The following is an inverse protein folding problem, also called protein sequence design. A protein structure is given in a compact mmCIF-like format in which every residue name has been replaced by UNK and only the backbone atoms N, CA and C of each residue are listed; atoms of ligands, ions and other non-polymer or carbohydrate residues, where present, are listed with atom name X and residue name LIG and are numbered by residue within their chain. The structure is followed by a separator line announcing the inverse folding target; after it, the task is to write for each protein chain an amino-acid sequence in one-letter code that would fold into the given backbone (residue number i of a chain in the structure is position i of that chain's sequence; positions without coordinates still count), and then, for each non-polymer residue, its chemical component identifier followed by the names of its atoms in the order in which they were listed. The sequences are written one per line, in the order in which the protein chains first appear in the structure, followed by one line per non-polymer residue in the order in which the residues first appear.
data_IF_419892138228
#
_entry.id   IF_419892138228
#
_cell.length_a   1.000
_cell.length_b   1.000
_cell.length_c   1.000
_cell.angle_alpha   90.00
_cell.angle_beta   90.00
_cell.angle_gamma   90.00
#
_symmetry.space_group_name_H-M   'P 1'
#
loop_
_entity.id
_entity.type
_entity.pdbx_description
1 polymer ?
#
# COMPACT_ATOMS: atom_id res chain seq x y z
N UNK A 1 3.15 -17.12 -5.00
CA UNK A 1 3.03 -16.62 -3.43
C UNK A 1 1.84 -15.86 -3.16
N UNK A 2 0.70 -15.47 -2.32
CA UNK A 2 -0.79 -15.02 -2.10
C UNK A 2 -0.67 -13.57 -1.92
N UNK A 3 -0.78 -13.03 -3.04
CA UNK A 3 -0.64 -11.09 -3.59
C UNK A 3 -1.80 -10.56 -3.01
N UNK A 4 -0.95 -10.04 -1.92
CA UNK A 4 -1.83 -8.97 -0.70
C UNK A 4 -2.38 -7.61 -0.95
N UNK A 5 -3.51 -6.66 -0.41
CA UNK A 5 -3.78 -5.61 -0.57
C UNK A 5 -3.09 -5.01 0.63
N UNK A 6 -2.87 -3.61 -0.15
CA UNK A 6 -2.34 -2.55 1.25
C UNK A 6 -3.32 -2.60 2.20
N UNK A 7 -4.47 -3.18 2.05
CA UNK A 7 -5.55 -2.98 3.50
C UNK A 7 -5.60 -4.30 4.19
N UNK A 8 -4.59 -5.57 3.52
CA UNK A 8 -4.36 -6.60 4.62
C UNK A 8 -3.52 -6.16 5.23
N UNK A 9 -2.19 -5.57 4.59
CA UNK A 9 -1.33 -5.32 5.27
C UNK A 9 -1.36 -4.31 6.67
N UNK A 10 -2.01 -3.58 6.15
CA UNK A 10 -2.58 -2.97 7.33
C UNK A 10 -2.95 -3.14 8.37
N UNK A 11 -4.10 -4.23 8.11
CA UNK A 11 -4.83 -4.92 9.19
C UNK A 11 -4.43 -6.38 10.16
N UNK A 12 -3.17 -6.78 9.31
CA UNK A 12 -1.99 -7.51 9.77
C UNK A 12 -1.34 -6.83 10.80
N UNK A 13 -1.06 -5.67 10.66
CA UNK A 13 -0.52 -4.58 11.63
C UNK A 13 -1.23 -3.89 12.99
N UNK A 14 -2.65 -3.98 12.70
CA UNK A 14 -3.82 -3.70 13.47
C UNK A 14 -3.53 -1.68 13.23
N UNK A 15 -3.05 -1.70 12.14
CA UNK A 15 -2.98 -0.02 12.05
C UNK A 15 -4.03 0.72 10.83
N UNK A 16 -4.72 1.34 11.29
CA UNK A 16 -5.34 2.76 10.67
C UNK A 16 -4.80 3.35 9.37
N UNK A 17 -5.79 3.70 8.67
CA UNK A 17 -5.15 4.16 7.09
C UNK A 17 -4.11 5.37 7.42
N UNK A 18 -4.68 6.56 8.78
CA UNK A 18 -3.57 7.22 9.05
C UNK A 18 -2.26 6.96 9.38
N UNK A 19 -2.33 5.87 10.12
CA UNK A 19 -1.23 5.57 10.62
C UNK A 19 -0.19 4.41 9.82
N UNK A 20 -0.67 4.22 8.76
CA UNK A 20 0.05 3.80 7.17
C UNK A 20 0.74 4.90 6.59
N UNK A 21 -0.15 6.07 6.32
CA UNK A 21 0.21 7.13 5.88
C UNK A 21 1.13 7.88 6.08
N UNK A 22 1.34 7.95 7.71
CA UNK A 22 2.16 8.72 8.69
C UNK A 22 3.48 7.63 8.46
N UNK A 23 3.47 6.65 8.82
CA UNK A 23 4.47 5.56 8.65
C UNK A 23 5.10 5.66 6.84
N UNK A 24 4.69 6.35 6.32
CA UNK A 24 5.27 6.81 4.73
C UNK A 24 5.58 8.08 4.39
N UNK A 25 4.81 8.95 5.85
CA UNK A 25 5.14 10.45 5.47
C UNK A 25 4.01 11.14 4.48
N UNK A 26 2.96 10.25 3.89
CA UNK A 26 2.11 10.77 3.03
C UNK A 26 0.80 11.23 3.66
N UNK A 27 0.01 11.69 3.30
CA UNK A 27 -1.79 11.76 3.22
C UNK A 27 -2.14 10.86 3.90
N UNK A 28 -3.10 10.64 4.49
CA UNK A 28 -4.62 9.47 4.67
C UNK A 28 -5.04 9.52 3.19
N UNK A 29 -5.43 10.64 2.60
CA UNK A 29 -6.33 10.69 1.18
C UNK A 29 -5.24 9.52 0.35
N UNK A 30 -4.07 10.01 0.33
CA UNK A 30 -2.83 9.43 -0.83
C UNK A 30 -3.16 7.80 -0.45
N UNK A 31 -2.54 7.26 0.73
CA UNK A 31 -2.80 6.08 1.51
C UNK A 31 -4.28 5.25 0.82
N UNK A 32 -5.78 6.23 1.43
CA UNK A 32 -6.95 5.75 0.92
C UNK A 32 -6.61 5.48 -0.53
N UNK A 33 -6.66 6.29 -1.50
CA UNK A 33 -6.60 6.42 -2.80
C UNK A 33 -5.88 5.40 -3.27
N UNK A 34 -4.70 5.41 -2.87
CA UNK A 34 -3.97 3.53 -3.31
C UNK A 34 -4.76 2.34 -2.55
N UNK A 35 -5.01 2.44 -2.05
CA UNK A 35 -5.90 1.18 -1.37
C UNK A 35 -7.44 0.89 -1.96
N UNK A 36 -7.42 1.98 -2.47
CA UNK A 36 -8.66 1.70 -3.67
C UNK A 36 -8.48 2.33 -4.79
N UNK A 37 -7.26 1.71 -5.39
CA UNK A 37 -6.51 1.55 -6.62
C UNK A 37 -6.69 2.93 -7.67
N UNK A 38 -6.85 4.35 -6.55
CA UNK A 38 -7.11 5.43 -7.86
C UNK A 38 -6.37 6.11 -8.39
N UNK A 39 -5.16 6.24 -7.51
CA UNK A 39 -3.45 6.55 -7.57
C UNK A 39 -3.06 5.27 -7.38
N UNK A 40 -1.14 5.34 -8.06
CA UNK A 40 -0.45 4.58 -7.89
C UNK A 40 0.36 5.12 -6.81
N UNK A 41 1.11 4.52 -6.14
CA UNK A 41 2.74 4.92 -5.36
C UNK A 41 3.76 4.74 -6.31
N UNK A 42 4.22 5.97 -6.16
CA UNK A 42 5.65 5.71 -7.08
C UNK A 42 6.52 4.42 -6.78
N UNK A 43 7.46 4.14 -7.53
CA UNK A 43 8.33 2.93 -7.29
C UNK A 43 9.10 3.08 -5.67
N UNK A 44 9.98 4.42 -5.48
CA UNK A 44 10.15 5.01 -3.88
C UNK A 44 9.36 4.48 -2.94
N UNK A 45 7.46 4.49 -3.38
CA UNK A 45 6.96 4.64 -2.11
C UNK A 45 6.70 3.52 -1.91
N UNK A 46 6.77 2.34 -3.26
CA UNK A 46 5.91 0.99 -3.20
C UNK A 46 7.39 0.27 -3.04
N UNK A 47 8.76 0.95 -2.71
CA UNK A 47 9.77 0.52 -2.15
C UNK A 47 9.62 0.45 -0.21
N UNK A 48 9.06 1.75 -0.26
CA UNK A 48 8.99 2.07 1.12
C UNK A 48 7.89 1.30 2.21
N UNK A 49 6.84 1.23 1.58
CA UNK A 49 5.48 0.36 2.11
C UNK A 49 6.49 -1.31 2.27
N UNK A 50 6.91 -1.97 1.01
CA UNK A 50 7.56 -2.92 1.18
C UNK A 50 8.34 -3.41 2.47
N UNK A 51 9.27 -2.16 2.39
CA UNK A 51 10.22 -2.33 3.55
C UNK A 51 9.61 -2.03 5.01
N UNK A 52 8.48 -1.19 5.44
CA UNK A 52 7.66 -0.79 6.00
C UNK A 52 6.83 -2.20 6.57
N UNK A 53 6.31 -2.89 5.66
CA UNK A 53 5.60 -4.56 5.97
C UNK A 53 6.29 -5.67 6.19
N UNK A 54 7.66 -5.62 5.96
CA UNK A 54 8.82 -6.31 5.49
C UNK A 54 8.28 -7.64 4.55
N UNK A 55 7.77 -7.08 3.43
CA UNK A 55 7.24 -8.19 2.60
C UNK A 55 7.95 -7.82 0.98
N UNK A 56 7.59 -8.59 0.37
CA UNK A 56 8.07 -8.30 -1.13
C UNK A 56 7.00 -7.09 -1.73
N UNK A 57 7.24 -6.53 -2.59
CA UNK A 57 6.73 -5.53 -3.52
C UNK A 57 5.87 -6.57 -4.30
N UNK A 58 6.37 -7.49 -5.29
CA UNK A 58 5.64 -8.12 -5.91
C UNK A 58 4.60 -8.89 -5.39
N UNK A 59 4.54 -9.12 -3.90
CA UNK A 59 3.29 -9.86 -3.14
C UNK A 59 2.10 -8.48 -2.77
N UNK A 60 2.56 -7.38 -3.39
CA UNK A 60 1.76 -6.17 -2.59
C UNK A 60 0.54 -5.91 -4.16
N UNK A 61 -0.45 -5.74 -4.23
CA UNK A 61 -1.48 -5.17 -5.22
C UNK A 61 -1.21 -3.92 -4.83
N UNK A 62 -1.19 -3.31 -5.78
CA UNK A 62 -1.25 -1.71 -5.96
C UNK A 62 -2.42 -1.32 -6.38
N UNK A 63 -2.21 -1.92 -8.08
CA UNK A 63 -3.66 -1.60 -9.01
C UNK A 63 -4.61 -2.95 -9.26
N UNK A 64 -6.10 -2.73 -9.23
CA UNK A 64 -6.69 -3.69 -9.45
C UNK A 64 -6.72 -3.37 -11.18
N UNK A 65 -6.53 -2.77 -12.16
CA UNK A 65 -7.14 -2.48 -12.99
C UNK A 65 -5.50 -2.82 -14.41
N UNK A 66 -5.86 -3.73 -14.61
CA UNK A 66 -5.18 -4.08 -16.56
C UNK A 66 -6.26 -3.22 -17.32
N UNK A 67 -6.16 -1.90 -17.55
CA UNK A 67 -6.60 -1.54 -18.63
C UNK A 67 -6.14 -2.64 -20.04
N UNK A 68 -7.04 -3.06 -20.56
CA UNK A 68 -6.70 -3.92 -21.76
C UNK A 68 -6.91 -2.37 -23.22
#
# INVERSE_FOLDING_TARGET
MSKMTLKTLRTLKNWRQADAARALEVSTDTWGNWERGKTEPTVTQAYQIAATFNVSIDDIIFLHKVAV
#
